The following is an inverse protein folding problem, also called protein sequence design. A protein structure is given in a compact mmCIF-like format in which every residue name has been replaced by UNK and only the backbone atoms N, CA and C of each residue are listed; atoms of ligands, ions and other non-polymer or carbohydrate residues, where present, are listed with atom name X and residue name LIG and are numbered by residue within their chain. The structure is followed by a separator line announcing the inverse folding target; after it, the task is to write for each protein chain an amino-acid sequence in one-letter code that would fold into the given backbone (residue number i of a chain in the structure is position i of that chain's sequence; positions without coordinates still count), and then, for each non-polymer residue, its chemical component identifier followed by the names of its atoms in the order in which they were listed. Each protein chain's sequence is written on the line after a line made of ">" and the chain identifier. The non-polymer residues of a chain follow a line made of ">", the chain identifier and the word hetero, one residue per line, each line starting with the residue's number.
data_IF_055972836735
#
_entry.id   IF_055972836735
#
_cell.length_a   1.000
_cell.length_b   1.000
_cell.length_c   1.000
_cell.angle_alpha   90.00
_cell.angle_beta   90.00
_cell.angle_gamma   90.00
#
_symmetry.space_group_name_H-M   'P 1'
#
loop_
_entity.id
_entity.type
_entity.pdbx_description
1 polymer ?
#
# COMPACT_ATOMS: atom_id res chain seq x y z
N UNK A 1 34.52 31.82 -18.25
CA UNK A 1 34.14 31.01 -19.32
C UNK A 1 32.96 30.01 -19.09
N UNK A 2 31.76 30.63 -19.17
CA UNK A 2 31.06 29.41 -19.17
C UNK A 2 30.80 28.35 -20.05
N UNK A 3 30.98 27.03 -19.59
CA UNK A 3 30.65 26.26 -20.58
C UNK A 3 29.32 25.97 -20.88
N UNK A 4 28.72 26.31 -22.21
CA UNK A 4 27.22 25.90 -22.37
C UNK A 4 27.40 24.60 -22.70
N UNK A 5 26.42 23.59 -22.04
CA UNK A 5 26.23 22.26 -21.86
C UNK A 5 25.15 22.43 -23.69
N UNK A 6 25.54 21.75 -24.69
CA UNK A 6 25.17 21.60 -26.10
C UNK A 6 24.02 20.78 -25.76
N UNK A 7 23.26 20.92 -26.56
CA UNK A 7 21.73 20.44 -26.35
C UNK A 7 21.48 18.65 -26.18
N UNK A 8 20.91 18.35 -26.04
CA UNK A 8 19.97 17.31 -25.66
C UNK A 8 18.89 17.40 -26.76
N UNK A 9 19.93 16.61 -28.18
CA UNK A 9 19.34 16.40 -29.03
C UNK A 9 18.50 14.96 -28.64
N UNK A 10 16.75 14.86 -28.32
CA UNK A 10 15.85 13.56 -28.54
C UNK A 10 15.92 13.79 -29.15
N UNK A 11 16.47 12.71 -30.21
CA UNK A 11 16.00 11.93 -31.82
C UNK A 11 15.05 10.78 -31.64
N UNK A 12 13.89 11.11 -29.97
CA UNK A 12 13.02 9.84 -29.97
C UNK A 12 11.72 11.26 -30.51
N UNK A 13 11.22 11.98 -31.80
CA UNK A 13 9.93 11.99 -31.83
C UNK A 13 9.27 10.46 -31.34
N UNK A 14 8.40 10.83 -29.94
CA UNK A 14 7.82 10.30 -29.67
C UNK A 14 6.56 9.90 -30.33
N UNK A 15 6.53 8.80 -31.22
CA UNK A 15 5.11 8.22 -31.89
C UNK A 15 4.01 8.28 -31.20
N UNK A 16 4.26 8.74 -30.20
CA UNK A 16 2.49 8.87 -29.27
C UNK A 16 2.03 10.16 -30.05
N UNK A 17 0.26 9.85 -30.65
CA UNK A 17 -0.15 11.08 -30.19
C UNK A 17 -0.52 11.80 -29.40
N UNK A 18 -0.42 13.13 -29.96
CA UNK A 18 -0.74 14.03 -28.72
C UNK A 18 -2.24 14.10 -28.00
N UNK A 19 -2.42 14.19 -27.05
CA UNK A 19 -3.62 13.69 -26.14
C UNK A 19 -4.47 14.37 -26.59
N UNK A 20 -5.81 14.15 -26.81
CA UNK A 20 -7.21 14.59 -27.43
C UNK A 20 -8.10 14.76 -26.40
N UNK A 21 -8.57 15.90 -26.29
CA UNK A 21 -9.92 16.09 -25.28
C UNK A 21 -11.02 16.43 -26.76
N UNK A 22 -12.41 15.95 -26.18
CA UNK A 22 -13.35 16.00 -27.08
C UNK A 22 -13.22 17.30 -26.93
N UNK A 23 -13.53 17.75 -28.89
CA UNK A 23 -13.86 18.83 -29.43
C UNK A 23 -13.07 20.32 -29.43
N UNK A 24 -11.85 19.50 -28.65
CA UNK A 24 -10.86 20.42 -28.97
C UNK A 24 -9.08 20.92 -28.90
N UNK A 25 -8.39 21.17 -29.34
CA UNK A 25 -7.38 21.56 -30.27
C UNK A 25 -6.33 19.87 -29.08
N UNK A 26 -5.27 19.82 -29.45
CA UNK A 26 -4.32 18.54 -28.82
C UNK A 26 -3.73 19.51 -27.86
N UNK A 27 -3.82 18.36 -26.96
CA UNK A 27 -3.17 19.48 -25.68
C UNK A 27 -1.37 19.37 -25.79
N UNK A 28 -0.85 20.32 -26.01
CA UNK A 28 0.55 20.25 -26.49
C UNK A 28 0.98 21.26 -25.02
N UNK A 29 0.59 21.92 -24.44
CA UNK A 29 1.46 22.46 -23.12
C UNK A 29 0.89 21.43 -22.05
N UNK A 30 1.70 21.45 -20.71
CA UNK A 30 1.69 20.20 -19.76
C UNK A 30 0.42 20.73 -18.74
N UNK A 31 0.26 21.63 -18.76
CA UNK A 31 -1.30 22.33 -18.08
C UNK A 31 -2.47 21.28 -18.78
N UNK A 32 -2.29 21.47 -20.33
CA UNK A 32 -3.53 20.66 -21.46
C UNK A 32 -3.74 19.16 -21.16
N UNK A 33 -2.30 19.04 -21.08
CA UNK A 33 -1.80 17.28 -20.85
C UNK A 33 -2.43 17.22 -19.73
N UNK A 34 -2.08 17.58 -18.60
CA UNK A 34 -2.79 16.79 -17.03
C UNK A 34 -4.69 17.06 -16.90
N UNK A 35 -4.94 18.28 -17.34
CA UNK A 35 -6.60 18.74 -18.01
C UNK A 35 -7.27 17.25 -18.57
N UNK A 36 -6.45 16.98 -19.56
CA UNK A 36 -6.80 16.09 -20.43
C UNK A 36 -6.56 14.32 -19.66
N UNK A 37 -5.74 14.05 -19.17
CA UNK A 37 -5.69 13.21 -18.22
C UNK A 37 -6.49 12.79 -17.29
N UNK A 38 -6.79 14.14 -16.15
CA UNK A 38 -7.47 14.58 -15.38
C UNK A 38 -9.13 14.22 -15.60
N UNK A 39 -9.51 14.63 -16.80
CA UNK A 39 -11.19 13.90 -17.25
C UNK A 39 -11.09 12.68 -17.50
N UNK A 40 -10.36 11.80 -18.41
CA UNK A 40 -10.01 10.30 -18.48
C UNK A 40 -9.91 9.78 -17.15
N UNK A 41 -9.11 10.19 -16.42
CA UNK A 41 -8.89 9.28 -15.23
C UNK A 41 -10.48 9.53 -14.81
N UNK A 42 -11.38 10.59 -14.49
CA UNK A 42 -12.73 11.21 -13.72
C UNK A 42 -13.40 9.95 -14.37
N UNK A 43 -13.71 10.12 -15.45
CA UNK A 43 -14.56 9.17 -16.43
C UNK A 43 -14.69 8.07 -15.94
N UNK A 44 -13.15 7.15 -15.96
CA UNK A 44 -12.82 5.73 -15.93
C UNK A 44 -12.81 5.45 -14.57
N UNK A 45 -12.76 5.79 -13.75
CA UNK A 45 -12.76 5.87 -12.48
C UNK A 45 -14.03 6.67 -11.45
N UNK A 46 -15.16 6.77 -12.10
CA UNK A 46 -16.12 7.29 -11.23
C UNK A 46 -16.67 6.01 -11.30
N UNK A 47 -17.73 5.76 -9.50
CA UNK A 47 -18.37 4.61 -9.15
C UNK A 47 -19.14 4.54 -10.59
N UNK A 48 -19.62 3.18 -10.64
CA UNK A 48 -20.60 3.03 -11.71
C UNK A 48 -21.92 3.53 -10.81
N UNK A 49 -22.82 3.92 -11.74
CA UNK A 49 -24.31 4.36 -11.42
C UNK A 49 -25.04 3.12 -11.17
N UNK A 50 -24.80 2.58 -12.00
CA UNK A 50 -25.61 1.18 -12.28
C UNK A 50 -26.00 0.39 -10.57
N UNK A 51 -27.69 0.07 -11.40
CA UNK A 51 -28.00 -0.65 -9.87
C UNK A 51 -27.49 -1.90 -9.76
N UNK A 52 -26.28 -2.09 -8.42
CA UNK A 52 -25.53 -3.23 -7.95
C UNK A 52 -26.43 -4.30 -7.92
N UNK A 53 -26.23 -5.36 -8.74
CA UNK A 53 -26.70 -6.64 -8.71
C UNK A 53 -26.36 -7.08 -7.10
N UNK A 54 -27.83 -7.73 -6.32
CA UNK A 54 -27.71 -8.05 -5.48
C UNK A 54 -26.64 -9.66 -5.04
N UNK A 55 -26.87 -10.49 -6.03
CA UNK A 55 -25.86 -11.72 -5.61
C UNK A 55 -24.61 -11.31 -6.24
N UNK A 56 -24.03 -10.14 -6.73
CA UNK A 56 -22.49 -9.92 -6.99
C UNK A 56 -22.11 -9.32 -5.77
N UNK A 57 -23.20 -8.11 -4.99
CA UNK A 57 -22.84 -7.76 -3.62
C UNK A 57 -22.53 -8.91 -2.69
N UNK A 58 -23.07 -10.04 -2.93
CA UNK A 58 -23.30 -10.90 -1.90
C UNK A 58 -21.77 -11.89 -2.01
N UNK A 59 -21.59 -11.85 -3.35
CA UNK A 59 -19.92 -12.52 -3.41
C UNK A 59 -19.06 -12.06 -3.04
N UNK A 60 -19.12 -10.36 -3.51
CA UNK A 60 -18.26 -9.28 -2.82
C UNK A 60 -17.56 -9.48 -1.32
N UNK A 61 -19.26 -9.35 -0.75
CA UNK A 61 -19.00 -9.59 0.90
C UNK A 61 -18.26 -10.43 1.09
N UNK A 62 -18.64 -12.41 0.73
CA UNK A 62 -18.27 -13.45 0.94
C UNK A 62 -16.72 -13.26 0.81
N UNK A 63 -16.49 -12.85 0.04
CA UNK A 63 -15.13 -12.61 -0.40
C UNK A 63 -13.90 -11.48 0.85
N UNK A 64 -14.30 -10.57 0.92
CA UNK A 64 -13.51 -9.84 1.28
C UNK A 64 -14.14 -9.68 3.14
N UNK A 65 -15.28 -9.87 3.38
CA UNK A 65 -15.26 -10.53 4.81
C UNK A 65 -14.10 -11.39 5.53
N UNK A 66 -13.43 -12.13 4.94
CA UNK A 66 -12.33 -12.84 5.81
C UNK A 66 -11.39 -12.33 5.45
N UNK A 67 -11.03 -11.05 4.37
CA UNK A 67 -9.82 -10.40 4.12
C UNK A 67 -9.80 -9.29 4.45
N UNK A 68 -10.92 -9.08 5.61
CA UNK A 68 -10.61 -7.51 6.11
C UNK A 68 -9.93 -7.69 7.32
N UNK A 69 -9.56 -6.62 7.70
CA UNK A 69 -8.00 -6.91 9.32
C UNK A 69 -8.77 -7.66 10.48
N UNK A 70 -9.15 -8.81 10.47
CA UNK A 70 -9.03 -9.58 11.66
C UNK A 70 -10.23 -8.67 12.69
N UNK A 71 -11.07 -9.61 12.72
CA UNK A 71 -12.08 -9.38 13.43
C UNK A 71 -10.93 -10.48 14.69
N UNK A 72 -10.98 -9.76 16.09
CA UNK A 72 -10.49 -10.76 17.08
C UNK A 72 -11.22 -11.93 16.98
N UNK A 73 -10.83 -13.36 17.23
CA UNK A 73 -10.98 -14.20 16.96
C UNK A 73 -11.92 -14.40 18.10
N UNK A 74 -13.34 -15.13 18.27
CA UNK A 74 -14.05 -15.04 19.46
C UNK A 74 -13.63 -15.51 20.29
N UNK A 75 -12.50 -17.15 19.92
CA UNK A 75 -11.93 -17.81 20.91
C UNK A 75 -10.64 -17.11 21.77
N UNK A 76 -10.61 -17.07 22.64
CA UNK A 76 -8.77 -16.27 23.11
C UNK A 76 -7.59 -17.37 23.07
N UNK A 77 -7.27 -16.81 22.09
CA UNK A 77 -5.77 -17.32 21.92
C UNK A 77 -4.48 -18.19 23.08
N UNK A 78 -4.27 -19.21 22.79
CA UNK A 78 -3.63 -19.76 23.91
C UNK A 78 -2.55 -19.29 24.32
N UNK A 79 -1.87 -19.01 25.47
CA UNK A 79 -0.89 -18.39 25.99
C UNK A 79 0.59 -18.60 25.32
N UNK A 80 0.95 -17.33 24.63
CA UNK A 80 2.09 -18.13 24.05
C UNK A 80 3.51 -18.53 24.83
N UNK A 81 4.71 -18.85 24.36
CA UNK A 81 5.45 -19.63 25.24
C UNK A 81 6.55 -18.84 24.69
N UNK A 82 7.89 -18.05 26.29
CA UNK A 82 8.88 -18.04 26.04
C UNK A 82 9.92 -18.15 24.84
N UNK A 83 9.90 -19.65 24.62
CA UNK A 83 11.00 -20.41 23.54
C UNK A 83 10.18 -20.35 22.01
N UNK A 84 8.47 -19.97 22.12
CA UNK A 84 8.02 -19.57 21.22
C UNK A 84 8.70 -18.19 20.82
N UNK A 85 8.63 -17.14 21.43
CA UNK A 85 8.98 -15.91 20.95
C UNK A 85 10.37 -15.74 21.20
N UNK A 86 11.19 -16.59 21.41
CA UNK A 86 12.44 -16.75 21.44
C UNK A 86 13.20 -17.37 20.46
N UNK A 87 12.36 -18.15 19.68
CA UNK A 87 12.25 -18.68 18.13
C UNK A 87 12.03 -17.57 17.21
N UNK A 88 10.62 -16.94 17.31
CA UNK A 88 10.65 -16.23 16.72
C UNK A 88 11.30 -15.07 16.22
N UNK A 89 11.84 -14.63 17.19
CA UNK A 89 13.00 -13.49 17.38
C UNK A 89 14.43 -13.85 16.62
N UNK A 90 14.69 -15.36 16.86
CA UNK A 90 16.19 -15.88 16.32
C UNK A 90 15.46 -15.83 14.34
N UNK A 91 14.42 -16.34 14.09
CA UNK A 91 13.93 -16.51 12.53
C UNK A 91 13.83 -15.33 11.77
N UNK A 92 13.70 -14.03 12.82
CA UNK A 92 13.69 -12.77 12.47
C UNK A 92 14.66 -12.43 11.50
N UNK A 93 14.56 -11.87 9.61
CA UNK A 93 15.91 -11.36 9.36
C UNK A 93 16.00 -9.49 9.25
N UNK A 94 16.81 -9.20 10.14
CA UNK A 94 17.47 -7.83 10.65
C UNK A 94 17.25 -6.63 9.22
N UNK A 95 17.31 -7.81 7.99
CA UNK A 95 17.55 -6.70 6.47
C UNK A 95 15.91 -6.39 5.86
N UNK A 96 14.88 -6.81 7.04
CA UNK A 96 13.20 -6.66 6.16
C UNK A 96 13.22 -5.29 6.26
N UNK A 97 12.16 -4.83 5.40
CA UNK A 97 11.48 -3.61 5.91
C UNK A 97 10.46 -3.61 7.08
N UNK A 98 10.29 -1.74 7.54
CA UNK A 98 9.97 -1.55 8.94
C UNK A 98 7.94 -2.30 8.60
N UNK A 99 7.52 -2.32 9.93
CA UNK A 99 6.15 -2.80 9.55
C UNK A 99 5.20 -1.73 9.63
N UNK A 100 4.26 -1.58 9.34
CA UNK A 100 3.11 -0.47 9.33
C UNK A 100 3.32 1.15 10.51
N UNK A 101 3.95 0.01 11.79
CA UNK A 101 4.22 0.62 12.73
C UNK A 101 5.54 1.19 13.21
N UNK A 102 6.33 1.33 12.34
CA UNK A 102 7.56 1.82 11.70
C UNK A 102 8.78 0.85 12.49
N UNK A 103 8.27 0.38 13.45
CA UNK A 103 9.40 -0.72 13.82
C UNK A 103 10.11 -1.74 13.09
N UNK A 104 11.76 -1.65 13.03
CA UNK A 104 13.00 -2.53 12.60
C UNK A 104 12.85 -3.61 13.16
N UNK A 105 12.93 -4.76 12.45
CA UNK A 105 13.47 -6.29 12.80
C UNK A 105 14.86 -6.10 13.59
N UNK A 106 15.83 -4.85 13.03
CA UNK A 106 17.09 -4.51 14.32
C UNK A 106 16.42 -3.55 15.46
N UNK A 107 15.85 -2.83 15.34
CA UNK A 107 15.27 -2.50 17.14
C UNK A 107 14.52 -3.90 17.53
N UNK A 108 13.77 -4.95 17.11
CA UNK A 108 13.42 -6.08 17.84
C UNK A 108 14.36 -6.68 18.50
N UNK A 109 15.27 -7.14 17.99
CA UNK A 109 16.59 -7.69 17.96
C UNK A 109 17.57 -6.96 19.36
N UNK A 110 17.07 -5.99 19.51
CA UNK A 110 18.42 -5.16 20.17
C UNK A 110 17.44 -4.61 21.59
N UNK A 111 16.50 -5.35 21.78
CA UNK A 111 15.55 -5.06 22.62
C UNK A 111 16.18 -6.11 23.83
N UNK A 112 16.43 -5.41 25.39
CA UNK A 112 16.50 -6.54 26.50
C UNK A 112 15.29 -7.94 26.36
N UNK A 113 15.71 -8.75 26.72
CA UNK A 113 15.21 -9.62 27.13
C UNK A 113 13.80 -9.78 27.89
N UNK A 114 14.04 -9.19 29.13
CA UNK A 114 13.23 -8.43 29.52
C UNK A 114 11.96 -7.78 29.00
N UNK A 115 11.78 -7.84 28.25
CA UNK A 115 10.89 -6.57 27.60
C UNK A 115 10.06 -7.67 26.47
N UNK A 116 11.10 -8.53 25.75
CA UNK A 116 10.45 -9.98 25.31
C UNK A 116 9.43 -10.09 25.80
N UNK A 117 9.89 -10.45 27.35
CA UNK A 117 9.25 -11.75 28.24
C UNK A 117 7.94 -10.81 28.35
N UNK A 118 7.80 -10.01 28.68
CA UNK A 118 6.37 -8.88 28.52
C UNK A 118 5.40 -9.44 27.53
N UNK A 119 5.68 -9.59 26.52
CA UNK A 119 4.79 -10.35 25.42
C UNK A 119 4.20 -11.98 25.69
N UNK A 120 4.77 -12.25 26.59
CA UNK A 120 4.00 -13.38 27.06
C UNK A 120 2.90 -13.42 28.29
N UNK A 121 2.86 -12.41 28.98
CA UNK A 121 1.90 -12.27 30.24
C UNK A 121 1.05 -11.94 29.31
N UNK A 122 -0.36 -12.64 29.46
CA UNK A 122 -1.57 -12.38 29.30
C UNK A 122 -2.12 -11.52 30.43
N UNK A 123 -2.96 -10.27 29.57
CA UNK A 123 -3.20 -9.11 30.26
C UNK A 123 -2.41 -7.81 30.54
N UNK A 124 -1.90 -7.00 29.25
CA UNK A 124 -2.05 -5.87 29.63
C UNK A 124 -2.93 -5.05 28.60
N UNK A 125 -3.19 -5.81 27.89
CA UNK A 125 -4.27 -4.86 26.91
C UNK A 125 -5.48 -5.40 27.41
N UNK A 126 -6.49 -4.66 28.50
CA UNK A 126 -7.53 -5.05 28.75
C UNK A 126 -7.99 -3.51 29.34
N UNK A 127 -8.32 -2.49 29.00
CA UNK A 127 -8.76 -1.24 28.59
C UNK A 127 -9.32 -0.33 27.19
#
# INVERSE_FOLDING_TARGET
>A
MFVTAKGLRSDTVSMMPPLLRQNLPPALDDLAKTECLNDHLESQCSPSTDLVDPKHLLKVNREVEPRSPRSLPDEPLPPTSVDEVGSIEKKLHAKKSPGPDRITNKTVKRLPRRLLMLLVIPNIINV
#
